data_IF_137891719083
#
_entry.id   IF_137891719083
#
_cell.length_a   1.000
_cell.length_b   1.000
_cell.length_c   1.000
_cell.angle_alpha   90.00
_cell.angle_beta   90.00
_cell.angle_gamma   90.00
#
_symmetry.space_group_name_H-M   'P 1'
#
loop_
_entity.id
_entity.type
_entity.pdbx_description
1 polymer ?
#
# COMPACT_ATOMS: atom_id res chain seq x y z
N UNK A 1 -17.32 -29.94 -1.77
CA UNK A 1 -16.83 -29.10 -1.77
C UNK A 1 -16.48 -28.38 -1.79
N UNK A 2 -16.66 -27.91 -1.71
CA UNK A 2 -16.08 -27.79 -1.28
C UNK A 2 -15.41 -26.48 -1.72
N UNK A 3 -15.33 -26.50 -1.67
CA UNK A 3 -14.55 -25.68 -1.87
C UNK A 3 -14.33 -24.54 -2.25
N UNK A 4 -14.64 -24.93 -2.37
CA UNK A 4 -14.63 -23.74 -2.36
C UNK A 4 -14.77 -23.22 -2.29
N UNK A 5 -14.77 -22.63 -1.90
CA UNK A 5 -14.96 -21.88 -1.76
C UNK A 5 -14.70 -21.10 -1.58
N UNK A 6 -14.00 -20.76 -1.83
CA UNK A 6 -13.57 -19.91 -1.48
C UNK A 6 -12.90 -19.01 -1.59
N UNK A 7 -12.64 -19.63 -1.98
CA UNK A 7 -11.61 -19.12 -2.89
C UNK A 7 -12.38 -17.99 -3.60
N UNK A 8 -13.65 -18.04 -3.55
CA UNK A 8 -13.67 -17.47 -3.82
C UNK A 8 -13.17 -16.09 -2.79
N UNK A 9 -12.94 -15.74 -2.39
CA UNK A 9 -12.33 -15.27 -1.68
C UNK A 9 -11.51 -14.44 -3.03
N UNK A 10 -12.14 -13.52 -3.18
CA UNK A 10 -11.93 -12.74 -4.66
C UNK A 10 -10.69 -12.01 -4.32
N UNK A 11 -10.10 -11.60 -5.12
CA UNK A 11 -8.91 -10.86 -4.97
C UNK A 11 -9.47 -9.44 -3.83
N UNK A 12 -9.10 -9.19 -3.30
CA UNK A 12 -9.58 -8.13 -2.40
C UNK A 12 -8.69 -7.20 -2.70
N UNK A 13 -9.02 -5.99 -3.41
CA UNK A 13 -8.57 -4.84 -3.52
C UNK A 13 -8.71 -3.96 -2.82
N UNK A 14 -8.82 -3.81 -1.12
CA UNK A 14 -8.98 -2.97 -0.47
C UNK A 14 -7.92 -2.11 0.32
N UNK A 15 -7.13 -1.94 0.19
CA UNK A 15 -5.73 -2.07 0.78
C UNK A 15 -5.30 -0.89 0.16
N UNK A 16 -4.71 0.04 1.42
CA UNK A 16 -3.91 1.22 1.04
C UNK A 16 -2.57 1.11 1.84
N UNK A 17 -1.71 1.65 1.23
CA UNK A 17 -0.31 1.50 2.12
C UNK A 17 0.20 3.25 2.93
N UNK A 18 -0.23 3.32 4.05
CA UNK A 18 -0.14 4.59 4.49
C UNK A 18 1.29 4.56 4.80
N UNK A 19 1.94 5.93 4.79
CA UNK A 19 3.48 6.18 5.65
C UNK A 19 3.70 7.51 5.81
N UNK A 20 3.94 6.84 7.23
CA UNK A 20 4.11 8.58 8.32
C UNK A 20 5.48 8.56 8.88
N UNK A 21 6.42 10.00 8.84
CA UNK A 21 7.72 10.23 9.46
C UNK A 21 7.65 9.50 10.69
N UNK A 22 8.44 9.03 11.01
CA UNK A 22 9.07 8.84 12.50
C UNK A 22 8.93 9.68 13.77
N UNK A 23 7.75 9.70 14.64
CA UNK A 23 8.01 10.98 15.56
C UNK A 23 7.14 11.86 15.17
N UNK A 24 6.48 11.97 14.13
CA UNK A 24 5.48 12.86 13.49
C UNK A 24 4.14 12.86 14.60
N UNK A 25 3.32 13.94 15.05
CA UNK A 25 2.31 14.22 15.48
C UNK A 25 1.23 13.80 14.40
N UNK A 26 -0.04 13.95 15.02
CA UNK A 26 -0.94 13.29 14.79
C UNK A 26 -1.53 14.94 13.76
N UNK A 27 -1.40 15.87 14.14
CA UNK A 27 -1.31 17.23 13.12
C UNK A 27 -0.55 16.70 11.81
N UNK A 28 0.73 16.12 11.61
CA UNK A 28 1.07 15.93 10.45
C UNK A 28 0.27 14.61 9.54
N UNK A 29 -0.03 15.09 8.27
CA UNK A 29 -0.80 14.18 7.46
C UNK A 29 0.05 13.23 7.06
N UNK A 30 -0.90 11.77 7.14
CA UNK A 30 0.46 10.51 6.16
C UNK A 30 0.08 10.91 4.67
N UNK A 31 1.09 10.47 4.26
CA UNK A 31 1.21 9.84 2.46
C UNK A 31 0.57 8.81 2.41
N UNK A 32 0.31 8.09 0.92
CA UNK A 32 -0.33 6.98 1.10
C UNK A 32 0.49 6.62 -0.87
N UNK A 33 0.65 5.61 -0.73
CA UNK A 33 1.06 4.82 -2.00
C UNK A 33 0.19 4.67 -3.25
N UNK A 34 0.91 5.21 -4.22
CA UNK A 34 0.44 4.74 -5.44
C UNK A 34 1.28 4.29 -6.51
N UNK A 35 1.16 3.10 -6.97
CA UNK A 35 2.17 2.13 -7.51
C UNK A 35 2.22 2.84 -8.84
N UNK A 36 3.15 2.26 -9.18
CA UNK A 36 3.49 2.49 -10.74
C UNK A 36 4.07 1.56 -11.54
N UNK A 37 3.72 1.36 -12.51
CA UNK A 37 2.89 0.21 -13.52
C UNK A 37 3.66 0.41 -14.79
N UNK A 38 4.59 -0.50 -15.58
CA UNK A 38 4.88 -0.75 -16.90
C UNK A 38 3.70 -0.77 -17.61
N UNK A 39 3.73 -0.63 -18.97
CA UNK A 39 2.78 -0.44 -19.88
C UNK A 39 2.29 -2.23 -19.84
N UNK A 40 3.41 -3.34 -19.65
CA UNK A 40 3.17 -4.63 -19.38
C UNK A 40 2.52 -5.43 -17.83
N UNK A 41 2.34 -4.06 -17.12
CA UNK A 41 1.64 -4.51 -15.56
C UNK A 41 2.45 -4.48 -14.57
N UNK A 42 4.13 -4.30 -15.09
CA UNK A 42 4.97 -4.99 -13.93
C UNK A 42 4.96 -3.67 -13.37
N UNK A 43 5.18 -4.17 -11.72
CA UNK A 43 5.72 -2.90 -10.64
C UNK A 43 6.78 -2.37 -10.88
N UNK A 44 7.16 -1.30 -11.06
CA UNK A 44 8.17 -0.77 -11.02
C UNK A 44 8.88 0.45 -9.93
N UNK A 45 7.78 0.81 -9.10
CA UNK A 45 8.13 1.96 -8.18
C UNK A 45 6.98 2.42 -7.47
N UNK A 46 6.85 2.94 -6.66
CA UNK A 46 6.06 3.79 -5.65
C UNK A 46 6.17 5.06 -5.08
N UNK A 47 4.75 6.20 -5.63
CA UNK A 47 5.06 7.44 -5.38
C UNK A 47 4.44 7.56 -4.25
N UNK A 48 4.59 8.26 -3.49
CA UNK A 48 3.54 8.54 -2.09
C UNK A 48 2.95 10.26 -1.73
N UNK A 49 1.74 9.90 -1.99
CA UNK A 49 0.87 11.30 -2.42
C UNK A 49 0.21 11.50 -1.16
N UNK A 50 -0.17 12.72 -0.91
CA UNK A 50 -1.07 12.93 0.18
C UNK A 50 -2.94 12.73 0.05
N UNK A 51 -2.95 12.65 -1.56
CA UNK A 51 -4.12 12.49 -1.49
C UNK A 51 -4.63 10.91 -1.44
N UNK A 52 -5.34 11.03 -0.50
CA UNK A 52 -5.61 9.56 -0.32
C UNK A 52 -6.77 8.75 -1.52
N UNK A 53 -7.40 9.66 -1.95
CA UNK A 53 -8.50 9.37 -2.74
C UNK A 53 -7.31 8.48 -4.44
N UNK A 54 -6.38 9.29 -4.66
CA UNK A 54 -5.69 9.19 -5.55
C UNK A 54 -4.42 7.70 -5.44
N UNK A 55 -4.60 7.62 -4.01
CA UNK A 55 -3.91 6.29 -3.90
C UNK A 55 -4.15 4.89 -4.33
N UNK A 56 -3.52 4.23 -5.06
CA UNK A 56 -3.76 2.84 -5.60
C UNK A 56 -4.54 2.02 -4.42
N UNK A 57 -5.74 1.20 -4.58
CA UNK A 57 -5.97 0.56 -4.29
C UNK A 57 -5.77 -0.85 -4.13
N UNK A 58 -5.14 -1.78 -3.42
CA UNK A 58 -4.02 -2.96 -3.91
C UNK A 58 -4.93 -4.07 -3.19
N UNK A 59 -4.61 -5.19 -3.53
CA UNK A 59 -4.72 -6.42 -2.74
C UNK A 59 -3.70 -6.74 -1.78
N UNK A 60 -3.61 -7.46 -0.62
CA UNK A 60 -3.18 -7.57 0.24
C UNK A 60 -1.41 -7.77 0.21
N UNK A 61 -1.82 -8.65 -0.66
CA UNK A 61 -0.05 -9.09 -1.79
C UNK A 61 0.72 -8.13 -2.51
N UNK A 62 -0.10 -7.31 -3.03
CA UNK A 62 0.34 -5.77 -3.50
C UNK A 62 0.90 -5.00 -2.80
N UNK A 63 0.30 -5.07 -1.38
CA UNK A 63 0.15 -3.84 -0.40
C UNK A 63 1.68 -4.61 0.74
N UNK A 64 1.65 -5.52 0.56
CA UNK A 64 3.15 -6.31 0.91
C UNK A 64 4.26 -6.27 0.29
N UNK A 65 4.13 -6.04 -1.07
CA UNK A 65 5.08 -6.23 -1.94
C UNK A 65 5.65 -4.13 -1.85
N UNK A 66 4.73 -3.35 -1.86
CA UNK A 66 4.88 -2.28 -1.49
C UNK A 66 5.56 -1.62 0.09
N UNK A 67 5.18 -2.47 0.94
CA UNK A 67 6.13 -2.20 2.11
C UNK A 67 7.59 -2.67 2.38
N UNK A 68 7.77 -3.71 1.45
CA UNK A 68 9.23 -4.33 1.12
C UNK A 68 10.14 -4.02 0.11
N UNK A 69 9.49 -3.06 -0.91
CA UNK A 69 10.19 -2.19 -1.42
C UNK A 69 10.20 -0.83 -0.87
N UNK A 70 9.60 -0.32 0.33
CA UNK A 70 9.57 1.04 1.12
C UNK A 70 11.08 0.85 1.87
N UNK A 71 10.84 -0.93 2.61
CA UNK A 71 11.83 -0.91 3.58
C UNK A 71 13.55 -1.22 2.88
N UNK A 72 13.50 -1.10 1.46
CA UNK A 72 15.18 -1.44 0.90
C UNK A 72 15.46 0.37 0.60
N UNK A 73 14.61 1.62 0.77
CA UNK A 73 14.69 2.49 0.56
C UNK A 73 15.64 3.23 1.72
N UNK A 74 16.96 4.15 1.74
CA UNK A 74 17.69 4.64 2.29
C UNK A 74 17.37 4.94 3.50
N UNK A 75 16.30 5.89 3.39
CA UNK A 75 15.63 6.64 4.50
C UNK A 75 14.52 5.97 5.02
N UNK A 76 14.70 4.17 5.01
CA UNK A 76 13.14 4.01 5.31
C UNK A 76 13.19 3.75 7.29
N UNK A 77 14.44 3.91 7.63
CA UNK A 77 14.13 3.79 9.05
C UNK A 77 13.21 5.39 9.92
N UNK A 78 13.56 6.52 8.94
CA UNK A 78 12.60 7.38 9.19
C UNK A 78 11.09 7.65 8.72
N UNK A 79 10.51 6.59 8.39
CA UNK A 79 9.63 6.41 8.31
C UNK A 79 8.64 5.26 8.63
N UNK A 80 7.27 5.23 9.05
CA UNK A 80 6.34 4.09 9.32
C UNK A 80 5.57 3.72 8.10
N UNK A 81 5.57 2.78 7.42
CA UNK A 81 4.68 2.15 6.83
C UNK A 81 4.38 1.11 6.91
N UNK A 82 2.64 1.68 6.86
CA UNK A 82 1.25 0.60 7.40
C UNK A 82 0.61 0.06 6.37
N UNK A 83 0.13 -0.97 6.37
CA UNK A 83 -1.63 -1.24 5.57
C UNK A 83 -2.88 -1.32 6.56
N UNK A 84 -3.35 -0.37 5.64
CA UNK A 84 -4.90 0.40 6.38
C UNK A 84 -5.86 -0.55 5.16
N UNK A 85 -6.62 -0.59 5.64
CA UNK A 85 -7.88 -0.73 4.55
C UNK A 85 -8.84 0.50 4.37
N UNK A 86 -8.71 0.29 2.71
CA UNK A 86 -9.64 1.52 2.46
C UNK A 86 -10.83 2.34 3.15
N UNK A 87 -11.55 1.12 4.00
CA UNK A 87 -12.73 1.41 4.58
C UNK A 87 -13.66 0.67 3.77
N UNK A 88 -14.88 1.07 4.18
CA UNK A 88 -15.49 -0.24 3.91
C UNK A 88 -16.50 0.27 3.13
#
# INVERSE_FOLDING_TARGET
MIAMTQTEQPIDQRYLVQQRKVGSTEKELPVFARTMKSKDGAFEGVSFIRNKDKASVMTIEEANQVIAWAAKKPLAASYVTTIICKGQ
#
